data_IF_290635522621
#
_entry.id   IF_290635522621
#
_cell.length_a   1.000
_cell.length_b   1.000
_cell.length_c   1.000
_cell.angle_alpha   90.00
_cell.angle_beta   90.00
_cell.angle_gamma   90.00
#
_symmetry.space_group_name_H-M   'P 1'
#
loop_
_entity.id
_entity.type
_entity.pdbx_description
1 polymer ?
#
# COMPACT_ATOMS: atom_id res chain seq x y z
N UNK A 1 0.45 26.49 20.09
CA UNK A 1 0.47 25.74 18.72
C UNK A 1 2.60 25.82 18.96
N UNK A 2 3.19 24.82 18.06
CA UNK A 2 4.44 25.22 18.43
C UNK A 2 4.65 25.52 17.33
N UNK A 3 5.46 25.87 16.32
CA UNK A 3 5.45 26.47 15.06
C UNK A 3 6.24 25.33 14.27
N UNK A 4 7.16 24.61 15.28
CA UNK A 4 7.94 23.55 14.35
C UNK A 4 7.30 22.24 14.07
N UNK A 5 6.35 21.97 14.71
CA UNK A 5 5.96 20.79 14.93
C UNK A 5 4.47 20.91 13.50
N UNK A 6 4.44 21.83 13.91
CA UNK A 6 3.63 22.04 12.22
C UNK A 6 3.98 22.28 10.62
N UNK A 7 5.18 22.86 11.03
CA UNK A 7 6.31 23.19 9.93
C UNK A 7 6.58 21.59 9.32
N UNK A 8 7.12 20.41 10.34
CA UNK A 8 7.39 19.57 10.07
C UNK A 8 6.13 18.02 9.12
N UNK A 9 5.01 18.88 9.89
CA UNK A 9 3.48 17.93 9.37
C UNK A 9 3.51 18.00 8.40
N UNK A 10 3.47 19.51 7.75
CA UNK A 10 3.17 20.34 6.06
C UNK A 10 4.45 19.21 5.36
N UNK A 11 5.59 19.16 5.58
CA UNK A 11 6.48 18.99 4.76
C UNK A 11 6.39 16.98 4.73
N UNK A 12 5.83 16.63 5.40
CA UNK A 12 5.63 15.30 5.79
C UNK A 12 4.11 15.27 4.40
N UNK A 13 3.41 15.86 4.46
CA UNK A 13 1.46 16.06 3.95
C UNK A 13 2.46 16.59 2.31
N UNK A 14 3.10 17.22 1.84
CA UNK A 14 3.37 17.41 0.76
C UNK A 14 4.68 16.57 -0.09
N UNK A 15 5.02 15.93 0.45
CA UNK A 15 5.75 14.43 0.19
C UNK A 15 4.97 13.61 -0.36
N UNK A 16 3.88 13.16 1.38
CA UNK A 16 2.70 12.33 0.88
C UNK A 16 1.90 12.44 -0.19
N UNK A 17 1.66 13.32 -0.25
CA UNK A 17 0.70 14.11 -1.48
C UNK A 17 1.04 13.84 -2.82
N UNK A 18 2.54 14.16 -3.03
CA UNK A 18 3.29 14.22 -4.24
C UNK A 18 3.20 12.38 -4.33
N UNK A 19 3.42 11.76 -3.53
CA UNK A 19 3.81 10.05 -3.81
C UNK A 19 2.23 9.41 -4.39
N UNK A 20 1.33 10.35 -3.80
CA UNK A 20 -0.29 9.68 -4.15
C UNK A 20 -0.56 10.01 -5.76
N UNK A 21 -0.30 11.26 -6.19
CA UNK A 21 -0.42 12.04 -7.35
C UNK A 21 0.14 11.27 -8.12
N UNK A 22 1.95 10.35 -7.92
CA UNK A 22 2.09 9.58 -8.65
C UNK A 22 1.31 8.37 -9.03
N UNK A 23 0.35 8.34 -8.18
CA UNK A 23 -0.39 7.06 -7.95
C UNK A 23 0.01 5.63 -7.56
N UNK A 24 1.27 5.90 -6.58
CA UNK A 24 1.97 5.30 -5.47
C UNK A 24 0.48 5.35 -4.06
N UNK A 25 0.84 3.92 -3.22
CA UNK A 25 0.11 3.53 -2.59
C UNK A 25 0.74 4.44 -0.80
N UNK A 26 0.32 4.53 -0.36
CA UNK A 26 0.08 5.28 0.94
C UNK A 26 1.16 4.40 2.02
N UNK A 27 0.74 3.13 1.73
CA UNK A 27 1.84 1.76 2.82
C UNK A 27 3.29 1.71 2.08
N UNK A 28 3.15 2.15 0.94
CA UNK A 28 4.78 2.54 0.19
C UNK A 28 5.48 3.50 0.47
N UNK A 29 5.01 4.52 1.63
CA UNK A 29 5.78 6.28 1.69
C UNK A 29 6.69 5.35 2.98
N UNK A 30 8.01 5.69 2.93
CA UNK A 30 9.10 5.67 4.19
C UNK A 30 9.21 7.00 4.72
N UNK A 31 8.54 6.55 5.94
CA UNK A 31 8.75 7.62 7.46
C UNK A 31 10.14 8.02 7.83
N UNK A 32 10.83 9.50 7.89
CA UNK A 32 11.83 9.54 8.31
C UNK A 32 12.70 8.97 9.41
N UNK A 33 11.38 9.81 10.41
CA UNK A 33 11.51 9.04 12.23
C UNK A 33 10.17 8.87 12.51
N UNK A 34 10.29 8.94 13.81
CA UNK A 34 9.35 8.41 14.82
C UNK A 34 7.98 9.81 15.22
N UNK A 35 8.24 10.54 15.47
CA UNK A 35 7.28 11.83 14.54
C UNK A 35 6.09 11.57 13.24
N UNK A 36 7.35 11.24 12.24
CA UNK A 36 6.27 10.56 11.01
C UNK A 36 5.67 9.86 10.91
N UNK A 37 5.82 8.51 11.88
CA UNK A 37 4.85 7.48 12.27
C UNK A 37 4.00 7.53 12.74
N UNK A 38 3.99 8.30 13.51
CA UNK A 38 3.07 8.99 14.71
C UNK A 38 1.59 9.52 13.54
N UNK A 39 2.46 10.60 12.82
CA UNK A 39 1.13 11.57 12.28
C UNK A 39 0.64 10.91 11.35
N UNK A 40 1.21 9.97 10.71
CA UNK A 40 0.76 8.72 9.31
C UNK A 40 -0.21 7.66 10.23
N UNK A 41 0.25 6.93 11.28
CA UNK A 41 -0.76 6.54 11.88
C UNK A 41 -2.12 7.35 12.36
N UNK A 42 -2.06 8.74 12.49
CA UNK A 42 -3.65 9.30 12.82
C UNK A 42 -4.37 9.53 11.78
N UNK A 43 -3.48 9.98 10.68
CA UNK A 43 -4.19 9.75 9.03
C UNK A 43 -5.05 8.63 8.68
N UNK A 44 -4.63 7.88 9.51
CA UNK A 44 -5.97 6.10 9.63
C UNK A 44 -6.09 5.99 7.77
N UNK A 45 -4.81 6.36 6.26
CA UNK A 45 -5.34 6.41 5.33
C UNK A 45 -5.44 4.62 4.76
N UNK A 46 -6.24 4.66 3.71
CA UNK A 46 -7.17 3.95 3.30
C UNK A 46 -5.89 2.76 2.24
N UNK A 47 -4.95 3.50 1.57
CA UNK A 47 -3.48 2.73 1.14
C UNK A 47 -2.87 2.66 1.86
N UNK A 48 -2.72 3.02 3.12
CA UNK A 48 -2.00 2.49 4.17
C UNK A 48 -1.80 0.81 4.75
N UNK A 49 -3.44 0.39 4.17
CA UNK A 49 -3.75 -0.83 5.20
C UNK A 49 -3.19 -1.72 4.47
N UNK A 50 -2.65 -2.94 4.73
CA UNK A 50 -2.20 -4.54 4.26
C UNK A 50 -3.27 -4.66 3.36
N UNK A 51 -3.29 -5.11 2.10
CA UNK A 51 -4.25 -5.78 1.24
C UNK A 51 -3.53 -7.07 0.67
N UNK A 52 -4.67 -8.42 0.57
CA UNK A 52 -4.96 -9.72 -0.22
C UNK A 52 -5.50 -9.38 -1.22
N UNK A 53 -5.16 -10.05 -2.21
CA UNK A 53 -6.12 -10.13 -3.27
C UNK A 53 -6.45 -11.61 -3.34
N UNK A 54 -7.57 -11.76 -3.05
CA UNK A 54 -8.28 -13.23 -3.33
C UNK A 54 -9.13 -13.21 -4.88
N UNK A 55 -8.08 -14.17 -5.75
CA UNK A 55 -8.41 -14.33 -6.79
C UNK A 55 -9.64 -15.30 -7.02
N UNK A 56 -10.66 -15.42 -7.24
CA UNK A 56 -11.60 -15.84 -7.80
C UNK A 56 -11.53 -17.10 -8.98
N UNK A 57 -11.69 -18.26 -8.99
CA UNK A 57 -11.32 -19.31 -10.49
C UNK A 57 -12.39 -20.02 -9.89
N UNK A 58 -12.43 -21.22 -11.26
CA UNK A 58 -13.47 -22.35 -11.10
C UNK A 58 -13.18 -23.24 -10.09
N UNK A 59 -13.42 -24.43 -9.86
CA UNK A 59 -13.40 -25.31 -9.14
C UNK A 59 -12.24 -26.26 -9.61
N UNK A 60 -12.24 -26.69 -10.86
CA UNK A 60 -11.03 -26.87 -12.12
C UNK A 60 -9.88 -26.58 -10.92
N UNK A 61 -9.93 -25.34 -11.20
CA UNK A 61 -8.22 -24.45 -10.82
C UNK A 61 -7.95 -24.35 -9.90
N UNK A 62 -9.04 -24.66 -8.58
CA UNK A 62 -8.67 -25.07 -7.05
C UNK A 62 -8.16 -25.50 -6.83
N UNK A 63 -7.83 -27.13 -7.24
CA UNK A 63 -6.91 -28.17 -7.30
C UNK A 63 -5.38 -28.21 -7.46
N UNK A 64 -5.18 -27.24 -7.97
CA UNK A 64 -3.67 -26.77 -8.25
C UNK A 64 -3.56 -25.42 -7.98
N UNK A 65 -4.48 -24.54 -7.23
CA UNK A 65 -3.90 -23.46 -6.32
C UNK A 65 -3.92 -22.17 -7.51
N UNK A 66 -5.04 -23.00 -8.67
CA UNK A 66 -4.69 -21.64 -10.01
C UNK A 66 -3.35 -21.94 -10.79
N UNK A 67 -2.34 -22.47 -10.36
CA UNK A 67 -0.82 -22.49 -10.77
C UNK A 67 -1.24 -22.62 -12.10
N UNK A 68 -1.79 -23.39 -13.03
CA UNK A 68 -2.01 -23.04 -14.56
C UNK A 68 -3.04 -22.25 -15.03
N UNK A 69 -3.88 -21.59 -14.52
CA UNK A 69 -4.85 -20.28 -14.93
C UNK A 69 -3.55 -18.57 -14.96
N UNK A 70 -3.80 -18.27 -16.50
CA UNK A 70 -3.24 -17.17 -16.75
C UNK A 70 -3.30 -16.29 -16.16
N UNK A 71 -4.97 -16.01 -15.99
CA UNK A 71 -5.43 -14.90 -14.79
C UNK A 71 -4.83 -14.86 -13.18
N UNK A 72 -4.68 -16.15 -12.77
CA UNK A 72 -4.24 -16.07 -11.49
C UNK A 72 -2.31 -15.29 -11.52
N UNK A 73 -2.01 -15.88 -12.63
CA UNK A 73 -0.13 -15.38 -12.13
C UNK A 73 -0.21 -13.88 -12.95
N UNK A 74 -0.80 -13.72 -13.51
CA UNK A 74 -1.47 -12.00 -13.77
C UNK A 74 -1.27 -11.47 -11.58
N UNK A 75 -2.72 -11.88 -11.70
CA UNK A 75 -3.15 -11.16 -10.32
C UNK A 75 -1.47 -11.48 -9.08
N UNK A 76 -0.97 -12.51 -9.38
CA UNK A 76 0.56 -12.70 -8.59
C UNK A 76 1.19 -11.75 -8.53
N UNK A 77 1.42 -11.57 -10.04
CA UNK A 77 2.63 -11.03 -10.92
C UNK A 77 2.21 -9.09 -10.08
N UNK A 78 1.22 -8.57 -10.54
CA UNK A 78 0.63 -7.72 -10.02
C UNK A 78 0.43 -7.32 -8.28
N UNK A 79 0.40 -8.15 -7.75
CA UNK A 79 0.35 -8.01 -6.35
C UNK A 79 1.99 -7.83 -5.75
N UNK A 80 2.94 -8.56 -6.10
CA UNK A 80 4.34 -8.52 -5.85
C UNK A 80 4.62 -7.10 -5.93
N UNK A 81 4.07 -6.02 -6.90
CA UNK A 81 4.46 -4.77 -6.90
C UNK A 81 4.98 -3.71 -5.98
N UNK A 82 3.20 -4.00 -5.12
CA UNK A 82 2.99 -3.75 -3.73
C UNK A 82 2.96 -4.56 -3.21
N UNK A 83 3.98 -5.57 -2.60
CA UNK A 83 4.33 -6.43 -1.60
C UNK A 83 2.78 -6.63 -0.91
N UNK A 84 1.72 -7.43 -1.71
CA UNK A 84 0.79 -7.50 -1.20
C UNK A 84 0.50 -9.42 -1.68
N UNK A 85 0.04 -10.01 -0.73
CA UNK A 85 -0.34 -11.27 -0.42
C UNK A 85 -1.69 -11.49 -1.95
N UNK A 86 -1.40 -13.10 -2.46
CA UNK A 86 -2.14 -13.81 -2.91
C UNK A 86 -3.01 -14.86 -2.33
#
# INVERSE_FOLDING_TARGET
YNNKEIAKECELRESLLALLEAGNLAKNFECEDEDEEAFMKEYNLLTAKPVIFAANVSEDDLANDGADNEYVAQVREYAKKDNCEV
#
